data_IF_694824011934
#
_entry.id   IF_694824011934
#
_cell.length_a   1.000
_cell.length_b   1.000
_cell.length_c   1.000
_cell.angle_alpha   90.00
_cell.angle_beta   90.00
_cell.angle_gamma   90.00
#
_symmetry.space_group_name_H-M   'P 1'
#
loop_
_entity.id
_entity.type
_entity.pdbx_description
1 polymer ?
#
# COMPACT_ATOMS: atom_id res chain seq x y z
N UNK A 1 -16.97 -0.43 -13.48
CA UNK A 1 -16.06 0.50 -13.52
C UNK A 1 -15.01 0.31 -12.02
N UNK A 2 -13.20 0.45 -12.50
CA UNK A 2 -12.63 0.35 -11.48
C UNK A 2 -11.96 1.67 -10.70
N UNK A 3 -13.43 2.21 -10.15
CA UNK A 3 -13.04 3.19 -9.43
C UNK A 3 -13.67 2.72 -8.09
N UNK A 4 -12.89 3.00 -6.89
CA UNK A 4 -13.14 3.00 -5.34
C UNK A 4 -14.51 3.99 -5.19
N UNK A 5 -15.68 3.40 -4.15
CA UNK A 5 -16.63 4.46 -3.63
C UNK A 5 -15.77 5.19 -2.96
N UNK A 6 -16.10 6.26 -2.61
CA UNK A 6 -15.62 7.49 -2.14
C UNK A 6 -14.62 7.52 -0.51
N UNK A 7 -15.24 6.91 0.08
CA UNK A 7 -15.14 6.76 1.38
C UNK A 7 -13.57 5.56 1.66
N UNK A 8 -13.24 5.04 0.56
CA UNK A 8 -11.87 4.56 0.44
C UNK A 8 -10.46 4.96 0.57
N UNK A 9 -11.08 6.72 0.09
CA UNK A 9 -10.08 7.53 0.30
C UNK A 9 -9.66 7.86 1.71
N UNK A 10 -10.54 7.86 2.81
CA UNK A 10 -10.08 8.21 3.87
C UNK A 10 -9.32 7.25 4.46
N UNK A 11 -8.68 6.31 3.84
CA UNK A 11 -7.17 5.66 4.38
C UNK A 11 -5.95 6.28 4.60
N UNK A 12 -6.23 7.59 3.26
CA UNK A 12 -5.00 8.13 3.84
C UNK A 12 -4.88 8.85 5.35
N UNK A 13 -6.24 9.54 5.85
CA UNK A 13 -6.19 10.13 7.01
C UNK A 13 -5.50 8.59 8.12
N UNK A 14 -5.71 7.84 8.22
CA UNK A 14 -5.11 6.46 8.64
C UNK A 14 -3.66 6.51 8.32
N UNK A 15 -3.42 6.34 7.27
CA UNK A 15 -1.77 6.77 7.03
C UNK A 15 -0.90 7.69 7.56
N UNK A 16 -1.57 9.21 6.75
CA UNK A 16 -1.22 10.09 7.75
C UNK A 16 -0.77 10.24 8.97
N UNK A 17 -2.12 9.72 9.76
CA UNK A 17 -1.83 9.46 11.06
C UNK A 17 -0.67 8.60 11.88
N UNK A 18 -0.65 7.25 11.48
CA UNK A 18 0.78 6.49 11.56
C UNK A 18 2.00 7.35 11.38
N UNK A 19 1.92 8.11 9.75
CA UNK A 19 3.49 8.67 9.35
C UNK A 19 3.61 9.61 10.69
N UNK A 20 2.72 10.37 11.03
CA UNK A 20 2.66 11.47 12.33
C UNK A 20 3.25 10.98 13.63
N UNK A 21 2.62 9.44 13.74
CA UNK A 21 3.29 8.87 15.27
C UNK A 21 5.00 8.19 14.42
N UNK A 22 4.64 8.34 13.80
CA UNK A 22 6.50 8.03 12.95
C UNK A 22 7.69 8.76 13.45
N UNK A 23 6.69 9.79 12.63
CA UNK A 23 7.63 11.33 12.87
C UNK A 23 8.25 11.35 14.20
N UNK A 24 7.44 11.69 15.05
CA UNK A 24 7.26 11.95 16.97
C UNK A 24 8.27 11.15 17.09
N UNK A 25 7.85 9.88 16.83
CA UNK A 25 8.76 8.76 17.28
C UNK A 25 10.46 8.88 17.11
N UNK A 26 10.51 9.23 15.83
CA UNK A 26 12.03 9.55 14.95
C UNK A 26 12.32 10.46 15.92
N UNK A 27 11.98 11.90 16.21
CA UNK A 27 12.15 12.97 16.40
C UNK A 27 12.40 12.50 18.13
N UNK A 28 11.96 11.42 18.98
CA UNK A 28 12.67 11.41 20.26
C UNK A 28 13.53 10.32 19.99
N UNK A 29 13.99 9.61 19.13
CA UNK A 29 15.51 9.23 19.12
C UNK A 29 16.19 10.08 18.71
N UNK A 30 16.37 10.52 17.96
CA UNK A 30 17.36 11.53 17.80
C UNK A 30 17.54 12.79 19.07
N UNK A 31 16.84 12.87 19.78
CA UNK A 31 16.86 13.72 20.73
C UNK A 31 17.97 12.93 21.76
N UNK A 32 17.15 12.06 22.36
CA UNK A 32 18.17 10.77 23.09
C UNK A 32 19.23 10.59 23.09
N UNK A 33 19.80 10.82 21.26
CA UNK A 33 21.17 10.04 20.77
C UNK A 33 21.48 8.75 21.05
N UNK A 34 20.11 7.87 21.10
CA UNK A 34 19.63 6.69 21.32
C UNK A 34 20.32 5.69 19.82
N UNK A 35 21.38 4.54 20.52
CA UNK A 35 21.82 3.90 19.11
C UNK A 35 20.76 3.11 17.85
N UNK A 36 19.35 3.32 18.62
CA UNK A 36 18.74 2.90 17.63
C UNK A 36 18.44 4.26 16.31
N UNK A 37 19.30 5.24 16.57
CA UNK A 37 19.28 6.22 15.19
C UNK A 37 19.78 6.12 13.96
N UNK A 38 20.50 4.65 13.85
CA UNK A 38 20.61 3.91 12.44
C UNK A 38 19.44 3.47 12.22
N UNK A 39 18.26 3.86 12.27
CA UNK A 39 17.09 3.79 11.65
C UNK A 39 16.72 4.70 10.89
N UNK A 40 16.53 5.71 11.87
CA UNK A 40 16.60 7.32 11.44
C UNK A 40 17.71 7.32 9.86
N UNK A 41 18.49 7.66 9.40
CA UNK A 41 19.74 7.35 8.86
C UNK A 41 19.38 6.94 7.66
N UNK A 42 18.87 5.84 7.83
CA UNK A 42 18.44 5.26 6.63
C UNK A 42 17.16 4.89 6.00
N UNK A 43 16.66 5.69 7.10
CA UNK A 43 15.04 5.82 6.24
C UNK A 43 14.52 7.68 6.25
N UNK A 44 15.04 8.55 7.32
CA UNK A 44 14.86 9.96 6.76
C UNK A 44 14.58 10.43 5.74
N UNK A 45 16.32 10.18 4.91
CA UNK A 45 15.88 10.80 3.35
C UNK A 45 14.94 10.33 2.91
N UNK A 46 14.34 9.10 2.60
CA UNK A 46 13.58 8.32 1.88
C UNK A 46 11.89 8.71 2.28
N UNK A 47 11.85 8.64 2.86
CA UNK A 47 10.79 9.59 4.21
C UNK A 47 10.54 10.85 3.67
N UNK A 48 11.50 11.65 3.96
CA UNK A 48 11.20 13.03 3.38
C UNK A 48 10.89 13.25 1.80
N UNK A 49 11.35 12.31 1.11
CA UNK A 49 11.25 12.11 -0.49
C UNK A 49 10.25 11.73 -0.76
N UNK A 50 9.27 10.75 -0.44
CA UNK A 50 7.80 10.59 -0.09
C UNK A 50 7.05 10.99 0.31
N UNK A 51 7.43 12.04 1.58
CA UNK A 51 6.42 13.01 1.26
C UNK A 51 6.44 14.17 0.66
N UNK A 52 7.67 14.93 0.58
CA UNK A 52 7.69 15.44 -0.87
C UNK A 52 6.80 15.11 -2.23
N UNK A 53 7.35 14.27 -2.45
CA UNK A 53 6.10 13.52 -3.80
C UNK A 53 4.65 13.36 -4.23
N UNK A 54 4.41 13.10 -2.28
CA UNK A 54 3.16 13.34 -2.00
C UNK A 54 2.53 14.87 -2.13
N UNK A 55 3.08 15.53 -1.69
CA UNK A 55 2.70 16.51 -1.51
C UNK A 55 2.31 17.48 -3.21
N UNK A 56 3.32 17.00 -3.85
CA UNK A 56 3.24 17.20 -5.33
C UNK A 56 2.47 16.60 -5.92
N UNK A 57 1.83 15.31 -5.68
CA UNK A 57 0.67 14.36 -6.02
C UNK A 57 -0.43 14.94 -5.62
N UNK A 58 -0.86 15.56 -4.66
CA UNK A 58 -1.79 16.00 -4.42
C UNK A 58 -2.13 17.21 -5.04
N UNK A 59 -1.08 18.11 -5.28
CA UNK A 59 -1.23 19.50 -5.88
C UNK A 59 -1.51 19.31 -7.65
N UNK A 60 -0.94 18.36 -8.45
CA UNK A 60 -1.38 18.54 -9.68
C UNK A 60 -2.23 17.33 -9.75
N UNK A 61 -2.87 16.66 -8.88
CA UNK A 61 -4.42 15.96 -9.07
C UNK A 61 -5.28 16.91 -8.64
N UNK A 62 -5.29 18.02 -7.42
CA UNK A 62 -6.30 19.49 -7.46
C UNK A 62 -6.52 20.16 -8.75
N UNK A 63 -4.97 19.91 -9.74
CA UNK A 63 -4.89 20.62 -10.90
C UNK A 63 -5.47 19.47 -12.16
N UNK A 64 -5.97 18.99 -11.82
CA UNK A 64 -6.29 17.82 -12.80
C UNK A 64 -5.48 17.25 -14.00
N UNK A 65 -4.04 17.15 -13.74
CA UNK A 65 -3.12 16.67 -14.13
C UNK A 65 -2.84 15.29 -13.90
N UNK A 66 -3.83 14.83 -14.42
CA UNK A 66 -3.90 13.24 -13.92
C UNK A 66 -2.59 12.33 -15.06
N UNK A 67 -1.89 12.95 -15.67
CA UNK A 67 -0.50 12.11 -16.80
C UNK A 67 0.48 12.43 -15.31
N UNK A 68 0.43 13.86 -14.67
CA UNK A 68 1.67 14.14 -13.93
C UNK A 68 1.68 13.32 -12.87
N UNK A 69 0.30 13.00 -11.93
CA UNK A 69 -0.02 12.20 -11.00
C UNK A 69 0.36 10.40 -10.97
N UNK A 70 0.15 10.06 -12.02
CA UNK A 70 0.81 9.06 -12.67
C UNK A 70 1.85 8.94 -12.37
N UNK A 71 3.04 9.70 -13.31
CA UNK A 71 4.53 9.50 -13.10
C UNK A 71 5.00 9.69 -11.52
N UNK A 72 4.15 10.62 -10.48
CA UNK A 72 4.44 10.39 -9.17
C UNK A 72 4.20 9.94 -8.18
N UNK A 73 2.87 8.81 -9.06
CA UNK A 73 2.66 7.26 -8.10
C UNK A 73 3.62 6.31 -8.25
N UNK A 74 4.10 6.01 -9.95
CA UNK A 74 5.14 5.34 -10.01
C UNK A 74 6.50 5.77 -9.16
N UNK A 75 6.85 7.04 -9.14
CA UNK A 75 8.20 7.10 -8.80
C UNK A 75 8.01 6.79 -7.13
N UNK A 76 6.76 7.58 -6.30
CA UNK A 76 6.37 6.81 -5.39
C UNK A 76 6.44 5.85 -4.89
N UNK A 77 5.98 4.83 -5.02
CA UNK A 77 5.38 3.78 -5.08
C UNK A 77 6.99 2.78 -4.96
N UNK A 78 8.32 3.52 -6.51
CA UNK A 78 9.45 3.14 -6.46
C UNK A 78 10.16 3.59 -5.40
N UNK A 79 10.05 5.01 -4.50
CA UNK A 79 10.57 5.07 -3.24
C UNK A 79 10.43 4.36 -2.01
N UNK A 80 8.91 3.84 -2.35
CA UNK A 80 8.40 3.24 -0.67
C UNK A 80 8.82 1.31 -1.10
N UNK A 81 9.16 1.08 -2.13
CA UNK A 81 9.59 -0.39 -2.05
C UNK A 81 11.49 -0.64 -1.81
N UNK A 82 11.87 0.82 -2.39
CA UNK A 82 13.15 1.19 -1.79
C UNK A 82 13.51 0.85 -0.91
N UNK A 83 12.71 2.21 0.11
CA UNK A 83 12.61 1.80 2.07
C UNK A 83 12.32 0.62 2.40
N UNK A 84 11.55 -0.05 2.25
CA UNK A 84 11.12 -1.69 2.22
C UNK A 84 12.04 -2.50 2.44
N UNK A 85 12.83 -2.90 1.45
CA UNK A 85 13.85 -3.27 1.19
C UNK A 85 14.99 -3.40 2.35
N UNK A 86 14.81 -1.68 2.79
CA UNK A 86 16.13 -1.44 3.11
C UNK A 86 15.44 -1.66 4.80
N UNK A 87 14.31 -1.62 5.25
CA UNK A 87 13.63 -1.57 6.85
C UNK A 87 13.42 -2.91 7.05
N UNK A 88 13.00 -4.17 6.23
CA UNK A 88 12.78 -5.15 5.94
C UNK A 88 13.89 -6.16 6.37
N UNK A 89 14.34 -7.15 7.64
CA UNK A 89 15.43 -7.75 7.87
C UNK A 89 14.73 -8.94 7.13
N UNK A 90 16.15 -9.45 6.50
CA UNK A 90 16.04 -10.49 5.60
C UNK A 90 15.94 -11.80 6.69
N UNK A 91 16.04 -12.19 7.72
CA UNK A 91 15.75 -13.61 8.27
C UNK A 91 15.50 -13.28 9.87
N UNK A 92 15.63 -12.53 10.55
CA UNK A 92 15.07 -12.24 12.05
C UNK A 92 14.12 -11.59 12.55
N UNK A 93 13.41 -12.44 13.55
CA UNK A 93 12.31 -12.31 14.40
C UNK A 93 11.68 -10.54 14.24
N UNK A 94 10.48 -10.52 13.96
CA UNK A 94 10.05 -9.14 13.86
C UNK A 94 9.83 -8.51 15.47
N UNK A 95 10.87 -7.76 15.80
CA UNK A 95 10.62 -7.24 16.55
C UNK A 95 9.37 -5.71 17.20
N UNK A 96 8.57 -5.85 17.75
CA UNK A 96 7.60 -4.64 18.56
C UNK A 96 7.91 -3.20 17.78
N UNK A 97 9.15 -2.49 17.64
CA UNK A 97 9.86 -1.10 17.30
C UNK A 97 9.94 -1.96 15.61
N UNK A 98 10.04 -3.13 15.02
CA UNK A 98 9.96 -3.39 13.77
C UNK A 98 8.83 -2.71 12.97
N UNK A 99 7.75 -3.51 14.00
CA UNK A 99 6.59 -3.35 13.12
C UNK A 99 6.14 -1.82 13.39
N UNK A 100 5.95 -1.55 14.66
CA UNK A 100 5.74 0.00 14.27
C UNK A 100 6.21 1.08 13.60
N UNK A 101 7.58 0.53 13.07
CA UNK A 101 8.20 1.95 12.17
C UNK A 101 7.92 1.11 10.83
N UNK A 102 7.81 0.20 10.47
CA UNK A 102 7.80 -0.03 9.43
C UNK A 102 5.94 -0.18 8.68
N UNK A 103 4.86 -0.62 9.52
CA UNK A 103 3.47 -0.30 9.53
C UNK A 103 3.44 0.55 8.43
N UNK A 104 3.02 2.20 8.93
CA UNK A 104 2.77 3.10 8.06
C UNK A 104 3.11 2.73 6.45
N UNK A 105 4.88 2.82 6.16
CA UNK A 105 5.33 2.71 4.80
C UNK A 105 4.54 1.47 4.46
N UNK A 106 4.52 -0.02 5.04
CA UNK A 106 3.59 -0.88 4.40
C UNK A 106 2.36 -0.73 3.94
N UNK A 107 1.61 0.12 4.93
CA UNK A 107 0.18 0.62 4.49
C UNK A 107 -0.19 1.53 3.45
N UNK A 108 0.83 2.61 3.34
CA UNK A 108 1.14 3.10 2.28
C UNK A 108 1.26 2.79 1.05
N UNK A 109 2.47 2.21 0.84
CA UNK A 109 2.75 0.89 -0.48
C UNK A 109 1.36 0.48 -0.94
N UNK A 110 0.86 -0.53 -0.17
CA UNK A 110 -0.26 -0.92 -0.35
C UNK A 110 -1.51 -0.38 -1.08
N UNK A 111 -1.40 0.84 -0.39
CA UNK A 111 -2.53 1.53 -0.90
C UNK A 111 -2.19 2.34 -2.33
N UNK A 112 -1.06 3.31 -2.59
CA UNK A 112 -0.41 3.67 -3.62
C UNK A 112 -0.47 3.01 -4.63
N UNK A 113 -0.44 1.01 -4.33
CA UNK A 113 -0.62 0.28 -5.84
C UNK A 113 -1.98 0.40 -6.23
N UNK A 114 -2.89 0.20 -5.65
CA UNK A 114 -4.27 0.32 -5.53
C UNK A 114 -4.32 2.14 -6.61
N UNK A 115 -4.43 2.73 -6.19
CA UNK A 115 -4.60 4.34 -6.19
C UNK A 115 -3.68 4.55 -7.40
N UNK A 116 -2.73 4.28 -8.04
CA UNK A 116 -1.88 4.24 -8.94
C UNK A 116 -2.63 3.29 -10.44
N UNK A 117 -3.48 1.67 -9.89
CA UNK A 117 -4.02 1.34 -11.31
C UNK A 117 -5.16 2.22 -11.57
N UNK A 118 -6.06 3.05 -10.32
CA UNK A 118 -7.25 3.32 -10.47
C UNK A 118 -6.80 4.90 -11.24
N UNK A 119 -6.00 5.54 -10.92
CA UNK A 119 -5.37 6.93 -11.67
C UNK A 119 -4.99 6.54 -13.21
N UNK A 120 -4.49 5.09 -13.82
CA UNK A 120 -4.21 4.51 -14.67
C UNK A 120 -5.46 4.38 -15.35
N UNK A 121 -6.06 3.66 -14.95
CA UNK A 121 -7.10 4.05 -15.78
C UNK A 121 -8.33 4.76 -16.28
N UNK A 122 -7.89 5.69 -14.96
CA UNK A 122 -9.05 7.10 -15.33
C UNK A 122 -8.12 7.87 -16.57
N UNK A 123 -7.10 8.13 -16.32
CA UNK A 123 -6.40 8.87 -17.56
C UNK A 123 -6.17 7.97 -18.69
N UNK A 124 -6.36 6.62 -18.67
CA UNK A 124 -6.71 5.73 -20.23
C UNK A 124 -7.80 6.32 -20.53
N UNK A 125 -9.07 5.96 -19.92
CA UNK A 125 -10.50 6.71 -20.56
C UNK A 125 -10.22 8.10 -20.83
N UNK A 126 -9.91 9.44 -19.60
CA UNK A 126 -9.76 10.85 -20.50
C UNK A 126 -8.71 10.69 -21.73
N UNK A 127 -8.30 9.88 -22.02
CA UNK A 127 -7.58 9.91 -23.55
C UNK A 127 -7.80 9.12 -24.38
N UNK A 128 -9.19 8.95 -23.77
CA UNK A 128 -10.30 7.86 -25.21
C UNK A 128 -10.05 6.99 -25.77
N UNK A 129 -9.47 6.34 -24.87
CA UNK A 129 -8.27 5.04 -25.58
C UNK A 129 -9.95 4.26 -25.02
N UNK A 130 -10.40 3.16 -26.03
CA UNK A 130 -11.25 2.29 -26.19
C UNK A 130 -10.68 1.23 -26.59
N UNK A 131 -10.86 0.39 -25.03
CA UNK A 131 -10.10 -1.17 -25.15
C UNK A 131 -11.04 -1.95 -25.89
N UNK A 132 -10.24 -2.79 -26.44
CA UNK A 132 -10.91 -3.76 -27.30
C UNK A 132 -12.15 -4.66 -26.38
N UNK A 133 -11.84 -5.31 -25.15
CA UNK A 133 -12.67 -6.11 -24.49
C UNK A 133 -13.91 -5.41 -23.89
N UNK A 134 -15.06 -5.86 -23.59
CA UNK A 134 -15.86 -5.16 -22.84
C UNK A 134 -15.50 -4.70 -21.60
N UNK A 135 -16.28 -3.43 -21.11
CA UNK A 135 -15.59 -2.58 -19.66
C UNK A 135 -15.68 -3.65 -18.30
N UNK A 136 -16.95 -4.41 -18.75
CA UNK A 136 -16.66 -5.23 -17.60
C UNK A 136 -15.82 -6.36 -17.64
N UNK A 137 -14.98 -6.71 -18.27
CA UNK A 137 -13.65 -7.28 -18.55
C UNK A 137 -12.53 -6.88 -18.93
N UNK A 138 -12.24 -5.40 -18.90
CA UNK A 138 -11.41 -4.82 -18.56
C UNK A 138 -11.87 -4.18 -16.96
N UNK A 139 -12.36 -3.95 -16.23
CA UNK A 139 -12.51 -3.36 -14.98
C UNK A 139 -12.08 -5.01 -14.34
N UNK A 140 -12.55 -6.35 -14.62
CA UNK A 140 -12.10 -7.40 -13.84
C UNK A 140 -10.46 -7.93 -14.14
N UNK A 141 -9.90 -7.64 -15.01
CA UNK A 141 -8.63 -7.43 -15.23
C UNK A 141 -8.08 -6.49 -14.49
N UNK A 142 -8.68 -5.49 -14.28
CA UNK A 142 -7.53 -4.31 -13.65
C UNK A 142 -7.57 -5.03 -12.16
N UNK A 143 -8.95 -5.05 -11.59
CA UNK A 143 -8.75 -6.36 -9.90
C UNK A 143 -7.77 -7.60 -9.90
N UNK A 144 -7.87 -8.14 -11.06
CA UNK A 144 -7.01 -9.32 -11.13
C UNK A 144 -5.78 -8.78 -10.86
N UNK A 145 -5.16 -7.50 -11.62
CA UNK A 145 -4.20 -7.44 -11.67
C UNK A 145 -3.40 -6.39 -10.14
N UNK A 146 -4.64 -5.61 -9.85
CA UNK A 146 -4.40 -5.26 -8.61
C UNK A 146 -4.12 -6.45 -7.17
N UNK A 147 -4.97 -6.99 -7.40
CA UNK A 147 -4.83 -8.41 -6.54
C UNK A 147 -3.69 -9.08 -6.06
N UNK A 148 -2.92 -9.67 -7.84
CA UNK A 148 -1.97 -9.79 -7.78
C UNK A 148 -0.88 -9.49 -7.37
N UNK A 149 -0.39 -8.28 -7.93
CA UNK A 149 0.32 -7.18 -7.14
C UNK A 149 0.26 -6.74 -5.97
N UNK A 150 -0.29 -7.07 -5.07
CA UNK A 150 -0.83 -6.99 -3.77
C UNK A 150 0.00 -7.92 -2.92
N UNK A 151 -0.92 -9.30 -3.30
CA UNK A 151 -0.42 -10.55 -2.95
C UNK A 151 0.84 -10.83 -2.82
N UNK A 152 1.54 -10.16 -4.33
CA UNK A 152 3.07 -10.98 -4.12
C UNK A 152 4.23 -9.66 -3.64
N UNK A 153 3.39 -8.81 -3.45
CA UNK A 153 4.36 -7.72 -2.50
C UNK A 153 4.20 -7.88 -1.41
N UNK A 154 2.94 -7.81 -0.69
CA UNK A 154 2.40 -8.50 0.76
C UNK A 154 3.74 -9.81 0.90
N UNK A 155 3.65 -10.77 0.03
CA UNK A 155 4.71 -11.97 0.61
C UNK A 155 5.81 -11.34 0.77
N UNK A 156 6.16 -11.56 -0.26
CA UNK A 156 7.79 -10.57 -0.95
C UNK A 156 8.45 -9.94 0.52
N UNK A 157 7.87 -9.07 1.05
CA UNK A 157 8.25 -7.96 2.38
C UNK A 157 7.62 -8.63 3.42
N UNK A 158 6.87 -9.42 3.59
CA UNK A 158 6.24 -9.91 4.55
C UNK A 158 5.17 -9.03 5.56
N UNK A 159 4.93 -8.17 4.55
CA UNK A 159 3.83 -6.83 5.07
C UNK A 159 2.49 -7.10 4.87
N UNK A 160 1.57 -7.54 6.38
CA UNK A 160 0.36 -7.85 6.82
C UNK A 160 -0.33 -6.38 5.51
N UNK A 161 0.15 -4.88 6.34
CA UNK A 161 -0.44 -3.86 6.30
C UNK A 161 -0.63 -3.36 4.58
N UNK A 162 0.52 -4.23 4.31
CA UNK A 162 0.48 -3.84 2.81
C UNK A 162 -0.84 -4.78 1.64
N UNK A 163 -0.88 -5.75 2.54
CA UNK A 163 -2.34 -6.80 1.71
C UNK A 163 -3.68 -6.34 2.43
N UNK A 164 -3.42 -5.73 3.48
CA UNK A 164 -4.55 -4.88 4.25
C UNK A 164 -5.37 -3.90 3.52
N UNK A 165 -4.09 -2.82 2.99
CA UNK A 165 -4.47 -1.41 2.27
C UNK A 165 -5.00 -2.01 0.70
N UNK A 166 -4.59 -2.86 0.09
CA UNK A 166 -4.83 -3.48 -1.05
C UNK A 166 -6.18 -3.87 -1.01
N UNK A 167 -6.76 -5.19 0.07
CA UNK A 167 -7.75 -5.69 0.62
C UNK A 167 -8.75 -4.34 0.77
N UNK A 168 -8.86 -3.25 1.81
CA UNK A 168 -9.45 -2.35 1.70
C UNK A 168 -9.78 -1.69 0.30
N UNK A 169 -9.00 -1.27 -0.67
CA UNK A 169 -9.33 -0.91 -1.99
C UNK A 169 -10.26 -1.48 -2.97
N UNK A 170 -9.77 -3.20 -2.98
CA UNK A 170 -10.35 -3.56 -4.04
C UNK A 170 -12.28 -4.13 -3.03
N UNK A 171 -11.66 -4.04 -1.68
CA UNK A 171 -13.26 -4.32 -1.28
C UNK A 171 -14.20 -2.82 -1.17
N UNK A 172 -13.59 -1.63 -1.79
CA UNK A 172 -14.30 -0.31 -2.06
C UNK A 172 -14.44 0.09 -3.22
N UNK A 173 -13.94 -1.10 -4.45
CA UNK A 173 -14.07 -1.24 -5.86
C UNK A 173 -15.17 -1.79 -5.88
N UNK A 174 -15.52 -2.79 -5.08
CA UNK A 174 -16.33 -3.84 -5.10
C UNK A 174 -17.88 -3.12 -4.48
N UNK A 175 -17.84 -2.71 -3.46
CA UNK A 175 -18.76 -2.08 -3.19
C UNK A 175 -19.44 -0.97 -3.92
N UNK A 176 -18.53 -0.28 -4.95
CA UNK A 176 -19.53 0.81 -5.84
C UNK A 176 -19.35 0.04 -7.31
N UNK A 177 -19.96 -0.92 -7.06
CA UNK A 177 -20.25 -1.75 -8.74
C UNK A 177 -21.56 -2.55 -7.82
N UNK A 178 -22.04 -2.78 -6.59
CA UNK A 178 -22.78 -3.62 -6.07
C UNK A 178 -24.22 -3.59 -7.24
N UNK A 179 -24.66 -2.53 -7.34
CA UNK A 179 -25.91 -1.78 -8.04
C UNK A 179 -25.46 -2.11 -9.41
N UNK A 180 -24.76 -1.72 -9.90
CA UNK A 180 -24.40 -1.65 -11.79
C UNK A 180 -23.59 -2.69 -12.49
N UNK A 181 -22.92 -4.21 -11.83
CA UNK A 181 -22.38 -4.90 -12.17
C UNK A 181 -21.96 -5.38 -11.07
N UNK A 182 -22.66 -6.81 -11.06
CA UNK A 182 -22.76 -7.60 -9.87
C UNK A 182 -21.34 -8.53 -10.00
N UNK A 183 -20.99 -9.12 -11.25
CA UNK A 183 -19.96 -9.66 -11.19
C UNK A 183 -18.41 -9.06 -11.13
N UNK A 184 -18.71 -8.06 -11.50
CA UNK A 184 -17.36 -6.85 -10.77
C UNK A 184 -17.44 -7.05 -9.34
N UNK A 185 -18.66 -6.87 -8.98
CA UNK A 185 -18.64 -6.84 -7.37
C UNK A 185 -17.80 -7.99 -6.76
N UNK A 186 -18.57 -9.34 -6.88
CA UNK A 186 -18.47 -11.01 -6.37
C UNK A 186 -16.56 -10.90 -6.60
N UNK A 187 -16.37 -10.92 -7.84
CA UNK A 187 -14.52 -10.38 -8.20
C UNK A 187 -13.53 -10.02 -7.08
N UNK A 188 -14.29 -8.52 -7.27
CA UNK A 188 -13.75 -7.66 -6.33
C UNK A 188 -13.74 -8.13 -4.79
N UNK A 189 -14.52 -8.83 -4.29
CA UNK A 189 -14.56 -9.09 -3.18
C UNK A 189 -13.91 -10.77 -2.87
N UNK A 190 -13.88 -11.58 -3.75
CA UNK A 190 -13.09 -12.73 -4.01
C UNK A 190 -11.84 -12.32 -3.72
N UNK A 191 -11.39 -11.53 -4.59
CA UNK A 191 -9.74 -10.87 -4.85
C UNK A 191 -9.50 -10.58 -3.35
N UNK A 192 -10.07 -9.59 -2.72
CA UNK A 192 -10.36 -8.79 -1.28
C UNK A 192 -9.71 -10.17 -0.24
N UNK A 193 -10.47 -11.26 -0.27
CA UNK A 193 -10.78 -12.31 0.54
C UNK A 193 -9.25 -13.25 0.34
N UNK A 194 -8.62 -13.38 -1.32
CA UNK A 194 -7.48 -13.64 -1.23
C UNK A 194 -6.55 -13.41 -0.75
N UNK A 195 -6.39 -11.89 -0.74
CA UNK A 195 -5.43 -10.97 0.01
C UNK A 195 -5.51 -11.26 1.64
N UNK A 196 -6.90 -10.96 1.92
CA UNK A 196 -6.85 -11.21 3.43
C UNK A 196 -6.36 -12.78 3.87
N UNK A 197 -6.51 -13.78 3.12
CA UNK A 197 -6.19 -15.17 3.67
C UNK A 197 -4.66 -15.39 3.36
N UNK A 198 -3.56 -14.60 2.36
CA UNK A 198 -2.16 -14.36 2.47
C UNK A 198 -1.95 -13.58 3.71
N UNK A 199 -2.40 -12.30 3.76
CA UNK A 199 -2.41 -12.28 5.02
C UNK A 199 -2.23 -12.51 6.82
N UNK A 200 -3.27 -13.24 6.45
CA UNK A 200 -3.46 -14.36 7.71
C UNK A 200 -2.50 -15.14 7.66
N UNK A 201 -2.09 -15.79 6.47
CA UNK A 201 -1.03 -16.89 6.52
C UNK A 201 0.54 -16.33 7.06
N UNK A 202 0.78 -15.00 6.33
CA UNK A 202 2.11 -14.60 6.71
C UNK A 202 2.13 -14.01 7.97
N UNK A 203 0.87 -13.56 8.71
CA UNK A 203 0.38 -13.13 10.30
C UNK A 203 1.28 -14.46 11.12
N UNK A 204 0.40 -15.75 10.72
CA UNK A 204 0.66 -16.27 11.47
C UNK A 204 1.95 -17.71 11.66
N UNK A 205 2.81 -17.53 10.28
CA UNK A 205 3.91 -17.71 10.17
C UNK A 205 4.90 -17.01 11.08
N UNK A 206 4.90 -15.34 11.17
CA UNK A 206 5.51 -14.27 11.73
C UNK A 206 5.80 -14.53 13.52
N UNK A 207 4.06 -14.89 14.00
CA UNK A 207 3.58 -15.87 15.14
C UNK A 207 4.58 -16.75 15.75
N UNK A 208 4.99 -17.66 14.92
CA UNK A 208 5.84 -18.84 15.09
C UNK A 208 7.21 -19.19 14.67
N UNK A 209 7.81 -17.70 14.03
CA UNK A 209 8.74 -18.00 14.31
C UNK A 209 9.36 -17.28 15.32
N UNK A 210 8.57 -16.17 15.86
CA UNK A 210 9.34 -15.21 16.92
C UNK A 210 8.85 -16.51 18.56
N UNK A 211 8.39 -17.12 18.76
CA UNK A 211 7.89 -18.36 19.43
C UNK A 211 9.43 -19.21 19.52
N UNK A 212 9.97 -19.54 18.48
CA UNK A 212 10.47 -20.90 18.35
C UNK A 212 11.84 -20.02 18.96
N UNK A 213 12.29 -18.94 18.58
CA UNK A 213 13.32 -17.96 18.81
C UNK A 213 13.47 -17.33 20.37
N UNK A 214 12.36 -17.35 20.81
CA UNK A 214 12.28 -17.35 22.52
C UNK A 214 12.59 -18.33 23.36
N UNK A 215 12.47 -19.45 22.69
CA UNK A 215 12.78 -21.03 23.22
C UNK A 215 14.29 -21.71 23.25
N UNK A 216 14.80 -20.59 22.27
CA UNK A 216 16.75 -20.97 22.44
C UNK A 216 17.59 -20.11 23.20
N UNK A 217 16.75 -18.77 23.50
CA UNK A 217 17.61 -18.32 24.38
C UNK A 217 17.36 -18.23 25.75
#
# INVERSE_FOLDING_TARGET
MFTPADYAFGIWGIIYFLLTIHFIYCFYLLKNNDSNATIIKKVGLLFAVTSLINCFWIYFWLHDLIGICLILMIVLLYVLTTMLTRITPKKEPTTLTQLITTTPFTLYGGWVCVAMIANAAAFLVKLGWKHTLEDELWTILLIIIAGFINILLSWKYRAVAFGLAGAWGLSAVAINNLDTNYTVSVVGILTATAILSTCFYIGTRKLTTNQSSLQTS
#
